data_IF_559514183824
#
_entry.id   IF_559514183824
#
_cell.length_a   1.000
_cell.length_b   1.000
_cell.length_c   1.000
_cell.angle_alpha   90.00
_cell.angle_beta   90.00
_cell.angle_gamma   90.00
#
_symmetry.space_group_name_H-M   'P 1'
#
loop_
_entity.id
_entity.type
_entity.pdbx_description
1 polymer ?
#
# COMPACT_ATOMS: atom_id res chain seq x y z
N UNK A 1 49.82 -12.49 12.79
CA UNK A 1 49.12 -11.72 12.62
C UNK A 1 48.79 -10.86 11.33
N UNK A 2 47.64 -10.19 11.20
CA UNK A 2 46.80 -8.93 11.05
C UNK A 2 45.81 -9.21 10.55
N UNK A 3 45.02 -8.37 11.02
CA UNK A 3 43.27 -8.52 11.43
C UNK A 3 42.95 -8.09 9.97
N UNK A 4 42.26 -7.95 8.79
CA UNK A 4 41.22 -7.24 7.84
C UNK A 4 40.54 -7.20 8.31
N UNK A 5 39.47 -5.97 8.42
CA UNK A 5 38.41 -5.84 9.50
C UNK A 5 36.85 -6.04 8.22
N UNK A 6 35.92 -6.69 8.91
CA UNK A 6 34.75 -6.72 8.65
C UNK A 6 34.08 -5.22 8.56
N UNK A 7 33.96 -4.68 6.51
CA UNK A 7 33.26 -3.47 6.21
C UNK A 7 31.67 -4.22 5.92
N UNK A 8 30.88 -4.55 6.75
CA UNK A 8 29.48 -4.62 6.74
C UNK A 8 28.89 -3.35 6.21
N UNK A 9 28.84 -3.01 5.13
CA UNK A 9 28.21 -2.34 4.57
C UNK A 9 26.40 -2.64 3.98
N UNK A 10 25.94 -1.49 5.39
CA UNK A 10 24.23 -2.10 5.03
C UNK A 10 24.11 -0.95 3.82
N UNK A 11 23.70 -1.71 3.11
CA UNK A 11 23.22 -0.86 1.44
C UNK A 11 21.38 -1.63 2.00
N UNK A 12 20.61 -0.99 2.73
CA UNK A 12 19.00 -0.98 2.53
C UNK A 12 18.90 -0.02 1.20
N UNK A 13 18.83 -0.69 -0.11
CA UNK A 13 18.36 -0.59 -1.24
C UNK A 13 17.55 -2.16 -2.25
N UNK A 14 16.66 -1.39 -2.68
CA UNK A 14 15.17 -2.79 -3.11
C UNK A 14 16.22 -3.35 -4.53
N UNK A 15 16.71 -4.45 -4.56
CA UNK A 15 17.13 -5.02 -5.50
C UNK A 15 16.31 -5.79 -5.92
N UNK A 16 15.08 -5.59 -6.01
CA UNK A 16 13.55 -6.14 -6.77
C UNK A 16 13.73 -6.30 -8.53
N UNK A 17 14.66 -6.51 -8.94
CA UNK A 17 14.30 -6.92 -10.57
C UNK A 17 12.97 -7.78 -10.87
N UNK A 18 11.48 -7.11 -10.94
CA UNK A 18 10.52 -7.96 -11.21
C UNK A 18 9.88 -6.91 -12.22
N UNK A 19 10.39 -7.39 -13.73
CA UNK A 19 9.54 -7.25 -14.81
C UNK A 19 8.61 -6.48 -14.99
N UNK A 20 8.68 -4.78 -15.84
CA UNK A 20 8.09 -4.42 -16.99
C UNK A 20 6.72 -4.94 -16.79
N UNK A 21 5.96 -3.69 -16.40
CA UNK A 21 4.27 -3.92 -16.31
C UNK A 21 4.14 -2.58 -17.22
N UNK A 22 4.61 -2.43 -18.50
CA UNK A 22 4.60 -1.32 -19.23
C UNK A 22 2.66 -0.58 -18.98
N UNK A 23 2.61 0.95 -19.11
CA UNK A 23 1.36 0.82 -18.65
C UNK A 23 0.79 1.24 -17.38
N UNK A 24 1.15 0.44 -16.34
CA UNK A 24 0.32 0.60 -14.84
C UNK A 24 1.27 2.48 -14.43
N UNK A 25 0.93 3.28 -13.99
CA UNK A 25 1.25 4.71 -12.86
C UNK A 25 2.12 3.66 -12.01
N UNK A 26 3.25 3.55 -11.67
CA UNK A 26 4.36 2.95 -10.69
C UNK A 26 3.40 3.16 -9.15
N UNK A 27 3.25 2.15 -8.39
CA UNK A 27 2.39 2.41 -7.20
C UNK A 27 3.75 2.98 -6.48
N UNK A 28 3.13 4.43 -5.71
CA UNK A 28 3.62 5.14 -4.89
C UNK A 28 4.19 4.43 -3.60
N UNK A 29 3.25 3.68 -2.88
CA UNK A 29 3.56 3.20 -1.63
C UNK A 29 2.24 1.88 -1.85
N UNK A 30 2.89 0.75 -0.58
CA UNK A 30 1.79 0.23 -0.17
C UNK A 30 1.61 0.18 1.44
N UNK A 31 -0.03 -0.33 1.60
CA UNK A 31 -0.43 0.25 3.10
C UNK A 31 -1.29 -0.90 3.56
N UNK A 32 -1.10 -1.74 4.43
CA UNK A 32 -1.79 -2.32 5.27
C UNK A 32 -3.08 -2.20 6.67
N UNK A 33 -4.33 -2.32 5.97
CA UNK A 33 -5.23 -1.82 6.81
C UNK A 33 -5.81 -2.85 7.62
N UNK A 34 -5.95 -3.04 8.88
CA UNK A 34 -5.81 -3.93 9.75
C UNK A 34 -7.87 -4.22 10.21
N UNK A 35 -8.32 -4.64 9.40
CA UNK A 35 -9.91 -4.87 10.19
C UNK A 35 -10.13 -5.53 11.57
N UNK A 36 -10.85 -4.76 12.71
CA UNK A 36 -11.27 -5.13 13.60
C UNK A 36 -11.79 -7.09 13.54
N UNK A 37 -10.96 -7.65 14.54
CA UNK A 37 -11.79 -9.18 14.48
C UNK A 37 -12.87 -9.91 14.71
N UNK A 38 -13.31 -8.67 14.90
CA UNK A 38 -15.53 -8.80 15.19
C UNK A 38 -15.96 -8.23 13.46
N UNK A 39 -15.38 -8.05 12.99
CA UNK A 39 -15.97 -7.26 11.23
C UNK A 39 -16.28 -8.27 10.68
N UNK A 40 -17.92 -8.33 10.52
CA UNK A 40 -18.41 -8.79 9.03
C UNK A 40 -17.53 -8.59 7.68
N UNK A 41 -18.00 -9.37 6.51
CA UNK A 41 -17.70 -9.60 5.47
C UNK A 41 -18.62 -8.22 4.78
N UNK A 42 -19.38 -7.72 5.15
CA UNK A 42 -20.18 -6.77 4.77
C UNK A 42 -19.28 -5.18 5.15
N UNK A 43 -18.89 -5.48 6.29
CA UNK A 43 -18.03 -4.11 6.49
C UNK A 43 -16.45 -4.25 5.94
N UNK A 44 -15.79 -5.26 5.70
CA UNK A 44 -14.42 -5.74 4.95
C UNK A 44 -15.31 -4.58 3.40
N UNK A 45 -16.14 -5.22 2.74
CA UNK A 45 -16.85 -4.76 1.42
C UNK A 45 -16.97 -3.44 1.64
N UNK A 46 -17.28 -3.03 2.66
CA UNK A 46 -17.64 -1.49 2.76
C UNK A 46 -16.17 -0.51 3.13
N UNK A 47 -15.09 -1.03 3.93
CA UNK A 47 -13.96 -1.00 3.89
C UNK A 47 -13.18 -0.32 2.59
N UNK A 48 -13.25 -1.76 1.92
CA UNK A 48 -12.62 -1.66 0.21
C UNK A 48 -13.07 -0.18 -0.05
N UNK A 49 -14.86 0.07 -0.44
CA UNK A 49 -15.52 0.63 -1.22
C UNK A 49 -14.97 2.28 -0.78
N UNK A 50 -14.70 2.77 0.83
CA UNK A 50 -14.36 3.69 1.43
C UNK A 50 -13.27 4.01 0.90
N UNK A 51 -12.26 2.84 0.73
CA UNK A 51 -10.72 2.83 0.47
C UNK A 51 -10.38 3.63 -0.61
N UNK A 52 -11.53 3.03 -1.91
CA UNK A 52 -11.28 3.28 -3.09
C UNK A 52 -11.59 4.83 -3.27
N UNK A 53 -12.36 5.33 -3.06
CA UNK A 53 -13.60 6.38 -3.21
C UNK A 53 -12.67 7.43 -1.91
N UNK A 54 -11.61 6.97 -1.44
CA UNK A 54 -10.70 7.92 -0.44
C UNK A 54 -10.83 8.60 0.30
N UNK A 55 -12.43 8.06 1.10
CA UNK A 55 -13.41 8.36 2.35
C UNK A 55 -12.56 7.58 3.31
N UNK A 56 -12.11 6.54 3.31
CA UNK A 56 -11.09 6.13 4.60
C UNK A 56 -9.67 6.18 3.95
N UNK A 57 -8.66 6.70 5.46
CA UNK A 57 -7.32 6.73 5.14
C UNK A 57 -6.58 5.28 5.54
N UNK A 58 -6.55 4.21 4.43
CA UNK A 58 -5.88 3.09 4.72
C UNK A 58 -4.22 2.94 5.34
N UNK A 59 -3.64 4.08 4.58
CA UNK A 59 -2.45 4.10 4.98
C UNK A 59 -2.15 5.18 6.15
N UNK A 60 -2.72 5.87 6.53
CA UNK A 60 -3.12 6.52 8.25
C UNK A 60 -1.27 7.63 7.78
N UNK A 61 -0.87 6.95 8.51
CA UNK A 61 0.79 7.77 8.61
C UNK A 61 1.67 7.41 7.79
N UNK A 62 1.46 6.36 7.00
CA UNK A 62 2.27 5.84 6.62
C UNK A 62 2.81 6.34 4.99
N UNK A 63 1.99 7.07 4.32
CA UNK A 63 1.86 7.54 3.31
C UNK A 63 3.16 9.03 3.44
N UNK A 64 4.13 9.20 2.44
CA UNK A 64 5.16 10.13 2.63
C UNK A 64 4.43 11.75 3.11
N UNK A 65 5.39 12.57 3.14
CA UNK A 65 4.31 14.08 2.91
C UNK A 65 3.80 14.23 1.75
N UNK A 66 5.19 14.32 0.66
CA UNK A 66 5.31 14.56 -0.46
C UNK A 66 4.12 13.78 -1.47
N UNK A 67 3.91 12.64 -0.66
CA UNK A 67 2.78 11.98 -2.04
C UNK A 67 1.26 12.31 -1.21
N UNK A 68 0.92 12.61 -0.27
CA UNK A 68 -0.34 13.49 0.29
C UNK A 68 -0.88 14.84 -0.08
N UNK A 69 0.84 15.31 -0.38
CA UNK A 69 0.95 17.15 -0.82
C UNK A 69 0.84 16.94 -2.49
N UNK A 70 0.85 15.69 -3.10
CA UNK A 70 0.46 15.55 -4.54
C UNK A 70 -0.78 16.67 -5.19
N UNK A 71 -0.63 17.70 -5.68
CA UNK A 71 -1.70 18.09 -6.47
C UNK A 71 -2.54 17.44 -7.29
N UNK A 72 -2.44 16.38 -7.89
CA UNK A 72 -2.95 15.14 -8.77
C UNK A 72 -3.94 14.43 -7.62
N UNK A 73 -3.63 13.93 -6.52
CA UNK A 73 -4.22 12.96 -5.30
C UNK A 73 -3.25 11.64 -5.55
N UNK A 74 -4.24 10.76 -5.07
CA UNK A 74 -4.10 9.33 -4.68
C UNK A 74 -4.91 8.99 -4.38
N UNK A 75 -5.10 7.44 -4.68
CA UNK A 75 -5.96 6.50 -4.98
C UNK A 75 -5.66 4.87 -4.27
N UNK A 76 -6.42 5.01 -3.38
CA UNK A 76 -6.00 3.44 -2.80
C UNK A 76 -6.30 2.27 -3.86
N UNK A 77 -5.60 0.72 -4.15
CA UNK A 77 -6.55 -0.33 -4.59
C UNK A 77 -6.33 -1.27 -4.24
N UNK A 78 -7.23 -2.10 -3.73
CA UNK A 78 -7.30 -3.42 -3.22
C UNK A 78 -6.39 -4.24 -4.06
N UNK A 79 -5.47 -4.92 -3.17
CA UNK A 79 -4.39 -5.69 -4.52
C UNK A 79 -4.97 -7.34 -3.71
N UNK A 80 -5.39 -7.52 -2.65
CA UNK A 80 -4.88 -8.85 -1.28
C UNK A 80 -5.74 -8.38 -0.15
N UNK A 81 -6.90 -9.36 0.53
CA UNK A 81 -7.49 -9.40 1.67
C UNK A 81 -6.51 -11.09 2.14
N UNK A 82 -6.24 -10.50 3.30
CA UNK A 82 -5.45 -11.36 4.18
C UNK A 82 -6.81 -11.92 5.44
N UNK A 83 -6.48 -13.16 6.00
CA UNK A 83 -7.23 -13.56 6.99
C UNK A 83 -5.97 -13.61 7.63
N UNK A 84 -5.69 -12.64 8.95
CA UNK A 84 -4.58 -12.64 9.87
C UNK A 84 -5.46 -13.22 10.59
N UNK A 85 -4.89 -14.20 11.60
CA UNK A 85 -5.77 -14.55 13.13
C UNK A 85 -4.69 -14.21 14.18
N UNK A 86 -3.54 -13.17 14.06
CA UNK A 86 -2.86 -13.24 15.38
C UNK A 86 -3.36 -11.74 16.17
N UNK A 87 -3.92 -10.76 15.08
CA UNK A 87 -4.57 -9.33 15.72
C UNK A 87 -5.48 -8.82 14.93
N UNK A 88 -5.87 -9.24 13.80
CA UNK A 88 -6.74 -8.91 13.19
C UNK A 88 -7.79 -9.62 12.08
N UNK A 89 -8.72 -9.62 12.40
CA UNK A 89 -9.49 -10.93 11.44
C UNK A 89 -9.75 -11.12 9.80
N UNK A 90 -8.93 -9.52 9.32
CA UNK A 90 -8.84 -9.23 7.80
C UNK A 90 -7.49 -8.31 8.06
N UNK A 91 -6.69 -8.39 6.58
CA UNK A 91 -5.79 -7.29 6.40
C UNK A 91 -6.36 -7.60 5.22
N UNK A 92 -6.42 -6.33 4.63
CA UNK A 92 -6.54 -5.34 3.53
C UNK A 92 -5.37 -4.82 3.09
N UNK A 93 -4.75 -5.57 2.09
CA UNK A 93 -3.49 -4.78 0.77
C UNK A 93 -4.11 -3.64 0.63
N UNK A 94 -3.45 -2.35 -0.01
CA UNK A 94 -3.47 -1.64 -0.63
C UNK A 94 -2.30 -1.29 -1.63
N UNK A 95 -2.33 -1.22 -2.55
CA UNK A 95 -1.45 -0.37 -3.38
C UNK A 95 -2.07 1.16 -3.77
N UNK A 96 -1.12 2.09 -3.43
CA UNK A 96 -1.21 3.80 -3.80
C UNK A 96 -0.80 4.24 -5.18
N UNK A 97 -1.71 4.63 -5.53
CA UNK A 97 -0.95 5.49 -6.90
C UNK A 97 -1.04 6.56 -7.01
N UNK A 98 -0.31 7.32 -7.43
CA UNK A 98 -0.49 8.94 -7.48
C UNK A 98 -0.97 9.31 -8.97
N UNK A 99 -2.32 10.01 -8.77
CA UNK A 99 -3.04 10.65 -10.08
C UNK A 99 -4.75 10.41 -9.62
N UNK A 100 -5.15 11.39 -9.92
CA UNK A 100 -6.78 10.88 -10.21
C UNK A 100 -7.14 9.98 -10.84
N UNK A 101 -8.32 8.85 -10.42
CA UNK A 101 -8.91 8.12 -11.33
C UNK A 101 -9.56 8.79 -12.25
N UNK A 102 -8.92 8.44 -13.57
CA UNK A 102 -9.96 9.21 -14.75
C UNK A 102 -10.86 8.52 -14.18
N UNK A 103 -12.23 9.12 -14.31
CA UNK A 103 -13.33 8.01 -14.39
C UNK A 103 -13.25 7.23 -16.13
N UNK A 104 -13.88 6.11 -16.05
CA UNK A 104 -13.76 5.40 -17.61
C UNK A 104 -14.91 6.06 -18.23
N UNK A 105 -14.47 6.81 -19.20
CA UNK A 105 -15.20 7.51 -19.97
C UNK A 105 -16.48 6.47 -20.78
N UNK A 106 -17.91 6.48 -20.80
CA UNK A 106 -18.82 5.52 -20.91
C UNK A 106 -18.41 5.18 -22.55
#
# INVERSE_FOLDING_TARGET
MKKLLFAVLFAAACGGTQKQSAGRSAAIAECTYSMPDTASWDEVQQAVADAEDGSLDVCGDQLSAEARASASGYHAVLEQIDADRADAAYLLRFKIYSGRIQPSTP
#
